data_IF_840036994466
#
_entry.id   IF_840036994466
#
_cell.length_a   1.000
_cell.length_b   1.000
_cell.length_c   1.000
_cell.angle_alpha   90.00
_cell.angle_beta   90.00
_cell.angle_gamma   90.00
#
_symmetry.space_group_name_H-M   'P 1'
#
loop_
_entity.id
_entity.type
_entity.pdbx_description
1 polymer ?
#
# COMPACT_ATOMS: atom_id res chain seq x y z
N UNK A 1 -10.00 -20.13 -14.11
CA UNK A 1 -9.51 -21.03 -12.81
C UNK A 1 -8.57 -19.83 -11.71
N UNK A 2 -9.32 -19.50 -10.74
CA UNK A 2 -8.48 -19.17 -9.94
C UNK A 2 -7.16 -19.78 -8.93
N UNK A 3 -6.01 -19.93 -9.19
CA UNK A 3 -4.69 -20.36 -8.95
C UNK A 3 -3.70 -19.55 -8.16
N UNK A 4 -3.19 -20.00 -7.38
CA UNK A 4 -1.85 -19.50 -6.86
C UNK A 4 -0.63 -19.36 -7.31
N UNK A 5 -0.46 -20.76 -8.35
CA UNK A 5 0.40 -20.85 -9.44
C UNK A 5 0.19 -20.87 -10.37
N UNK A 6 -1.13 -19.96 -10.84
CA UNK A 6 -1.03 -18.96 -11.89
C UNK A 6 -0.95 -17.95 -11.56
N UNK A 7 -0.83 -17.21 -10.64
CA UNK A 7 -1.07 -16.04 -10.22
C UNK A 7 0.96 -15.56 -10.10
N UNK A 8 1.45 -16.71 -9.49
CA UNK A 8 2.73 -16.40 -9.08
C UNK A 8 3.43 -16.42 -10.67
N UNK A 9 3.01 -17.94 -11.53
CA UNK A 9 3.74 -17.31 -12.80
C UNK A 9 3.21 -16.36 -13.94
N UNK A 10 2.31 -15.26 -13.58
CA UNK A 10 1.76 -14.55 -14.25
C UNK A 10 2.41 -13.31 -13.61
N UNK A 11 2.72 -12.68 -12.38
CA UNK A 11 3.07 -11.90 -11.83
C UNK A 11 3.93 -12.39 -10.99
N UNK A 12 4.99 -13.23 -10.87
CA UNK A 12 5.97 -13.42 -10.23
C UNK A 12 6.34 -13.09 -8.98
N UNK A 13 7.28 -12.11 -8.87
CA UNK A 13 7.61 -11.61 -7.59
C UNK A 13 6.72 -10.39 -6.79
N UNK A 14 6.08 -9.87 -7.88
CA UNK A 14 4.89 -8.93 -7.61
C UNK A 14 3.61 -9.94 -6.71
N UNK A 15 3.59 -11.19 -6.85
CA UNK A 15 2.36 -11.87 -6.21
C UNK A 15 2.77 -11.94 -5.00
N UNK A 16 2.38 -11.72 -3.62
CA UNK A 16 3.16 -12.04 -2.27
C UNK A 16 2.08 -13.35 -1.90
N UNK A 17 2.36 -14.28 -1.67
CA UNK A 17 0.85 -15.40 -0.65
C UNK A 17 1.21 -15.19 1.03
N UNK A 18 -0.34 -15.35 1.42
CA UNK A 18 -0.70 -15.23 2.52
C UNK A 18 0.49 -15.80 3.53
N UNK A 19 0.95 -17.21 2.79
CA UNK A 19 1.95 -17.99 3.94
C UNK A 19 3.28 -17.04 3.58
N UNK A 20 3.72 -16.19 2.60
CA UNK A 20 5.01 -15.53 2.79
C UNK A 20 4.43 -13.95 3.59
N UNK A 21 3.54 -13.70 3.58
CA UNK A 21 3.11 -12.62 3.85
C UNK A 21 3.06 -12.78 5.87
N UNK A 22 2.31 -14.29 6.45
CA UNK A 22 2.64 -15.10 8.18
C UNK A 22 4.50 -15.00 8.19
N UNK A 23 5.09 -15.97 7.30
CA UNK A 23 6.21 -16.12 7.39
C UNK A 23 7.28 -14.83 7.50
N UNK A 24 6.75 -13.49 7.19
CA UNK A 24 7.69 -12.56 6.66
C UNK A 24 7.27 -11.60 7.77
N UNK A 25 6.21 -11.31 8.36
CA UNK A 25 5.19 -10.89 9.23
C UNK A 25 5.05 -11.55 10.96
N UNK A 26 5.87 -11.43 11.63
CA UNK A 26 5.68 -12.20 13.18
C UNK A 26 4.50 -11.20 13.65
N UNK A 27 3.46 -12.40 14.02
CA UNK A 27 2.22 -11.99 14.85
C UNK A 27 1.28 -11.35 13.93
N UNK A 28 1.41 -12.06 12.28
CA UNK A 28 0.19 -11.72 11.25
C UNK A 28 0.13 -13.41 11.36
N UNK A 29 -0.94 -14.10 11.48
CA UNK A 29 -1.35 -15.14 11.62
C UNK A 29 -2.94 -15.25 11.48
N UNK A 30 -3.02 -15.62 9.32
CA UNK A 30 -4.49 -15.92 9.14
C UNK A 30 -5.11 -16.94 9.24
N UNK A 31 -6.45 -16.99 9.50
CA UNK A 31 -7.27 -17.73 10.01
C UNK A 31 -7.41 -19.23 8.69
N UNK A 32 -7.92 -20.33 8.89
CA UNK A 32 -8.36 -21.09 7.62
C UNK A 32 -9.36 -20.55 7.13
N UNK A 33 -10.55 -19.61 7.96
CA UNK A 33 -11.68 -18.85 7.08
C UNK A 33 -10.98 -17.94 5.95
N UNK A 34 -9.85 -17.17 6.54
CA UNK A 34 -9.77 -16.08 5.65
C UNK A 34 -8.46 -16.54 4.60
N UNK A 35 -8.04 -17.59 5.08
CA UNK A 35 -7.23 -18.69 3.98
C UNK A 35 -8.09 -18.69 2.57
N UNK A 36 -9.04 -19.44 3.06
CA UNK A 36 -10.10 -19.80 1.98
C UNK A 36 -10.48 -18.96 1.40
N UNK A 37 -11.13 -17.13 1.81
CA UNK A 37 -11.31 -16.40 2.20
C UNK A 37 -10.17 -15.79 0.45
N UNK A 38 -8.96 -15.63 0.57
CA UNK A 38 -7.80 -15.31 -0.35
C UNK A 38 -7.88 -16.49 -1.89
N UNK A 39 -8.34 -17.84 -1.18
CA UNK A 39 -8.16 -18.47 -1.96
C UNK A 39 -9.23 -18.40 -3.12
N UNK A 40 -11.02 -18.15 -2.93
CA UNK A 40 -11.81 -17.79 -3.52
C UNK A 40 -11.69 -16.51 -4.14
N UNK A 41 -11.15 -15.29 -3.59
CA UNK A 41 -11.23 -14.11 -3.59
C UNK A 41 -10.08 -13.64 -4.69
N UNK A 42 -9.31 -14.95 -5.10
CA UNK A 42 -8.10 -14.37 -5.74
C UNK A 42 -8.46 -14.45 -7.25
N UNK A 43 -7.64 -12.92 -7.96
CA UNK A 43 -8.02 -12.14 -9.44
C UNK A 43 -7.67 -13.20 -10.14
N UNK A 44 -8.98 -13.36 -11.13
CA UNK A 44 -8.70 -14.23 -12.11
C UNK A 44 -7.44 -13.86 -13.77
N UNK A 45 -7.14 -15.14 -14.16
CA UNK A 45 -5.97 -14.88 -15.12
C UNK A 45 -6.16 -13.58 -16.37
N UNK A 46 -7.13 -12.74 -16.44
CA UNK A 46 -6.97 -11.89 -17.34
C UNK A 46 -7.12 -10.99 -16.35
N UNK A 47 -8.06 -10.74 -15.42
CA UNK A 47 -7.52 -9.66 -14.24
C UNK A 47 -5.58 -9.27 -13.78
N UNK A 48 -4.75 -10.75 -13.77
CA UNK A 48 -3.64 -11.31 -13.17
C UNK A 48 -2.80 -10.54 -14.11
N UNK A 49 -3.11 -10.66 -15.80
CA UNK A 49 -2.52 -10.22 -16.82
C UNK A 49 -2.75 -8.90 -16.86
N UNK A 50 -3.72 -8.55 -16.22
CA UNK A 50 -3.98 -6.63 -16.40
C UNK A 50 -2.83 -6.11 -15.07
N UNK A 51 -3.46 -6.90 -14.15
CA UNK A 51 -2.24 -6.14 -13.31
C UNK A 51 -1.00 -6.65 -12.99
N UNK A 52 -0.28 -7.15 -13.51
CA UNK A 52 1.05 -7.36 -14.72
C UNK A 52 1.55 -5.99 -15.24
N UNK A 53 0.27 -5.72 -16.80
CA UNK A 53 0.55 -5.00 -17.30
C UNK A 53 0.37 -3.20 -16.63
N UNK A 54 -0.21 -3.01 -15.59
CA UNK A 54 -0.15 -1.93 -15.10
C UNK A 54 0.82 -2.11 -14.04
N UNK A 55 1.91 -2.85 -14.16
CA UNK A 55 3.16 -3.11 -12.83
C UNK A 55 2.36 -3.05 -11.60
N UNK A 56 1.04 -3.47 -11.09
CA UNK A 56 0.63 -4.00 -10.08
C UNK A 56 1.66 -5.02 -9.41
N UNK A 57 1.32 -4.84 -7.59
CA UNK A 57 1.61 -5.88 -6.99
C UNK A 57 0.07 -6.17 -6.43
N UNK A 58 0.18 -8.04 -5.58
CA UNK A 58 -1.30 -8.60 -5.18
C UNK A 58 -0.70 -8.65 -4.01
N UNK A 59 -0.72 -8.68 -3.11
CA UNK A 59 -0.49 -8.68 -1.58
C UNK A 59 -1.75 -8.82 -0.52
N UNK A 60 -1.71 -9.76 0.20
CA UNK A 60 -2.88 -10.01 1.21
C UNK A 60 -2.98 -9.02 2.03
N UNK A 61 -3.99 -8.50 2.37
CA UNK A 61 -4.47 -7.60 3.30
C UNK A 61 -4.47 -8.36 4.81
N UNK A 62 -4.28 -7.59 5.82
CA UNK A 62 -3.92 -7.91 7.01
C UNK A 62 -4.75 -8.90 8.01
N UNK A 63 -4.65 -9.80 9.09
CA UNK A 63 -5.62 -10.82 9.08
C UNK A 63 -6.76 -10.07 10.11
N UNK A 64 -6.86 -8.57 10.61
CA UNK A 64 -7.67 -7.49 11.07
C UNK A 64 -7.74 -6.46 10.37
N UNK A 65 -8.80 -5.74 10.91
CA UNK A 65 -8.56 -3.87 10.46
C UNK A 65 -7.80 -3.48 10.88
N UNK A 66 -6.74 -2.93 10.42
CA UNK A 66 -5.50 -2.33 10.98
C UNK A 66 -4.96 -1.12 10.30
N UNK A 67 -5.60 -0.06 11.58
CA UNK A 67 -4.24 1.67 11.16
C UNK A 67 -3.31 1.91 10.88
N UNK A 68 -2.41 3.01 10.44
CA UNK A 68 -1.31 2.78 10.16
C UNK A 68 -0.80 3.09 11.35
N UNK A 69 -1.19 3.33 12.65
CA UNK A 69 -0.28 3.28 13.88
C UNK A 69 -0.28 1.18 14.33
N UNK A 70 -1.01 0.51 14.26
CA UNK A 70 -1.40 -0.67 13.67
C UNK A 70 -0.08 -1.33 13.24
N UNK A 71 -0.32 -0.70 11.99
CA UNK A 71 0.97 -1.16 10.81
C UNK A 71 2.39 -1.03 11.25
N UNK A 72 2.23 0.43 11.93
CA UNK A 72 3.93 0.63 12.35
C UNK A 72 4.15 -0.18 13.55
N UNK A 73 3.08 -0.49 14.60
CA UNK A 73 3.32 -1.55 15.67
C UNK A 73 3.95 -2.54 15.99
N UNK A 74 3.71 -3.23 14.39
CA UNK A 74 4.07 -4.62 13.81
C UNK A 74 5.63 -4.09 13.63
N UNK A 75 6.38 -2.74 13.10
CA UNK A 75 7.81 -3.21 12.44
C UNK A 75 8.56 -1.69 12.13
N UNK A 76 8.33 -0.86 13.77
CA UNK A 76 8.73 0.69 13.72
C UNK A 76 9.50 0.39 12.70
N UNK A 77 10.65 -0.07 13.03
CA UNK A 77 12.26 0.26 12.16
C UNK A 77 12.19 0.35 10.13
N UNK A 78 10.90 -0.08 9.85
CA UNK A 78 10.22 0.09 8.60
C UNK A 78 10.19 1.77 8.48
N UNK A 79 9.36 2.38 8.96
CA UNK A 79 9.31 3.88 8.98
C UNK A 79 10.55 4.64 9.39
N UNK A 80 10.65 6.15 8.88
CA UNK A 80 11.90 6.80 9.51
C UNK A 80 11.41 7.38 10.58
N UNK A 81 10.39 7.62 11.33
CA UNK A 81 10.91 7.67 12.14
C UNK A 81 10.62 6.45 13.67
N UNK A 82 12.02 5.70 13.45
CA UNK A 82 12.05 4.22 14.34
C UNK A 82 12.02 4.63 15.90
N UNK A 83 12.07 5.37 17.01
CA UNK A 83 12.40 5.33 18.32
C UNK A 83 11.33 6.60 18.68
N UNK A 84 10.62 7.54 17.73
CA UNK A 84 9.82 8.68 18.54
C UNK A 84 8.60 8.06 17.53
N UNK A 85 7.65 8.87 18.45
CA UNK A 85 5.99 8.37 17.61
C UNK A 85 6.01 9.57 16.34
N UNK A 86 5.64 9.37 15.57
CA UNK A 86 5.64 10.16 13.85
C UNK A 86 4.69 11.00 14.72
N UNK A 87 4.86 12.63 13.61
CA UNK A 87 3.84 13.44 13.75
C UNK A 87 2.19 13.16 13.54
N UNK A 88 2.37 12.16 12.84
CA UNK A 88 0.85 11.52 12.49
C UNK A 88 0.55 10.68 13.63
N UNK A 89 1.16 10.98 14.39
CA UNK A 89 0.72 9.71 15.98
C UNK A 89 -0.09 11.09 16.43
N UNK A 90 0.45 12.23 16.61
CA UNK A 90 -0.54 13.29 17.24
C UNK A 90 -2.13 12.90 17.30
N UNK A 91 -2.91 13.49 18.10
CA UNK A 91 -4.45 13.26 18.59
C UNK A 91 -5.16 14.02 17.53
N UNK A 92 -4.81 15.13 17.29
CA UNK A 92 -5.56 15.18 16.10
C UNK A 92 -5.55 14.91 14.76
N UNK A 93 -3.75 14.15 14.61
CA UNK A 93 -4.14 13.47 13.02
C UNK A 93 -5.11 12.29 12.93
N UNK A 94 -6.51 12.15 12.67
CA UNK A 94 -7.18 11.11 13.26
C UNK A 94 -6.91 10.32 12.29
N UNK A 95 -6.58 10.63 10.74
CA UNK A 95 -6.50 9.31 9.61
C UNK A 95 -5.04 7.99 10.61
N UNK A 96 -4.78 8.54 11.23
CA UNK A 96 -3.53 7.69 11.44
C UNK A 96 -3.90 6.47 12.50
N UNK A 97 -5.43 6.92 12.61
CA UNK A 97 -6.41 5.82 13.39
C UNK A 97 -7.80 5.48 13.00
N UNK A 98 -7.90 6.08 11.62
CA UNK A 98 -9.04 6.27 11.25
C UNK A 98 -9.16 5.35 9.75
N UNK A 99 -7.91 5.73 8.86
CA UNK A 99 -7.76 5.24 7.63
C UNK A 99 -7.45 3.65 8.13
N UNK A 100 -8.01 2.81 7.38
CA UNK A 100 -7.61 1.42 7.69
C UNK A 100 -7.75 0.21 6.51
N UNK A 101 -7.08 -0.74 6.65
CA UNK A 101 -6.72 -1.44 5.62
C UNK A 101 -7.13 -3.13 6.55
N UNK A 102 -8.07 -3.53 5.83
CA UNK A 102 -8.69 -5.21 6.36
C UNK A 102 -8.23 -6.16 5.21
N UNK A 103 -8.72 -7.54 5.36
CA UNK A 103 -8.39 -8.78 5.02
C UNK A 103 -9.14 -9.00 3.64
N UNK A 104 -8.59 -8.50 2.54
CA UNK A 104 -8.76 -8.90 1.32
C UNK A 104 -7.40 -8.64 0.69
N UNK A 105 -7.29 -8.98 -0.78
CA UNK A 105 -6.76 -9.10 -2.17
C UNK A 105 -6.10 -7.04 -2.03
N UNK A 106 -4.97 -7.26 -1.79
CA UNK A 106 -4.47 -5.53 -2.41
C UNK A 106 -3.93 -5.12 -3.49
N UNK A 107 -4.36 -4.76 -4.50
CA UNK A 107 -3.88 -4.41 -6.27
C UNK A 107 -3.43 -2.98 -5.71
N UNK A 108 -1.61 -3.11 -5.68
CA UNK A 108 -0.93 -1.82 -5.80
C UNK A 108 -0.37 -1.24 -6.91
N UNK A 109 -0.60 -0.33 -7.59
CA UNK A 109 0.64 0.04 -8.61
C UNK A 109 2.19 0.26 -8.04
N UNK A 110 3.45 -0.25 -8.25
CA UNK A 110 4.90 -0.33 -7.57
C UNK A 110 5.19 1.04 -7.39
N UNK A 111 5.08 1.91 -8.86
CA UNK A 111 5.22 3.34 -8.99
C UNK A 111 4.11 4.04 -8.96
N UNK A 112 4.36 5.24 -8.79
CA UNK A 112 2.95 6.50 -9.07
C UNK A 112 2.68 6.38 -11.00
N UNK A 113 1.49 6.52 -11.23
CA UNK A 113 1.28 7.02 -12.51
C UNK A 113 2.33 7.86 -13.25
N UNK A 114 2.84 7.79 -13.96
CA UNK A 114 3.94 8.38 -14.80
C UNK A 114 3.35 9.69 -14.82
N UNK A 115 2.26 9.69 -15.60
CA UNK A 115 1.85 11.17 -16.05
C UNK A 115 1.08 12.18 -15.29
N UNK A 116 1.69 11.40 -13.73
CA UNK A 116 0.56 11.98 -12.05
C UNK A 116 1.74 12.73 -11.69
N UNK A 117 3.02 12.94 -11.93
CA UNK A 117 4.01 13.42 -11.36
C UNK A 117 3.71 15.06 -11.35
N UNK A 118 3.69 15.74 -9.87
CA UNK A 118 3.79 16.75 -10.16
C UNK A 118 2.34 17.42 -10.51
N UNK A 119 1.39 16.29 -10.74
CA UNK A 119 0.25 16.97 -10.89
C UNK A 119 -0.88 17.04 -9.68
N UNK A 120 -1.75 17.98 -9.54
CA UNK A 120 -2.90 18.05 -8.54
C UNK A 120 -4.14 17.08 -8.89
N UNK A 121 -4.82 16.96 -7.72
CA UNK A 121 -5.79 16.27 -7.77
C UNK A 121 -6.96 16.16 -8.57
N UNK A 122 -7.16 17.48 -8.96
CA UNK A 122 -7.96 18.14 -10.14
C UNK A 122 -7.93 17.92 -11.61
N UNK A 123 -6.43 17.67 -11.62
CA UNK A 123 -6.35 17.29 -13.31
C UNK A 123 -5.38 15.69 -12.73
N UNK A 124 -5.77 14.82 -11.79
CA UNK A 124 -5.57 13.46 -12.12
C UNK A 124 -6.99 12.67 -11.96
N UNK A 125 -8.08 13.07 -11.19
CA UNK A 125 -9.48 12.67 -11.36
C UNK A 125 -10.26 12.46 -12.48
N UNK A 126 -10.16 13.41 -13.34
CA UNK A 126 -10.60 13.24 -14.73
C UNK A 126 -9.80 11.90 -15.75
N UNK A 127 -8.84 11.22 -14.97
CA UNK A 127 -8.65 10.15 -15.73
C UNK A 127 -8.33 8.87 -14.85
N UNK A 128 -9.48 8.89 -14.30
CA UNK A 128 -10.03 7.35 -13.66
C UNK A 128 -11.40 6.74 -14.20
N UNK A 129 -10.99 5.64 -14.98
CA UNK A 129 -11.33 4.93 -15.39
C UNK A 129 -13.04 4.33 -14.60
N UNK A 130 -13.03 4.71 -13.43
CA UNK A 130 -14.04 4.10 -11.84
C UNK A 130 -13.73 2.99 -11.13
N UNK A 131 -13.05 2.23 -12.10
CA UNK A 131 -12.74 1.22 -11.18
C UNK A 131 -11.18 1.19 -10.43
N UNK A 132 -10.18 2.06 -10.27
CA UNK A 132 -9.39 2.33 -10.20
C UNK A 132 -9.62 3.42 -8.64
N UNK A 133 -8.94 3.69 -7.80
CA UNK A 133 -9.12 4.99 -6.65
C UNK A 133 -7.56 5.10 -6.15
N UNK A 134 -7.59 6.01 -5.72
CA UNK A 134 -6.18 6.21 -5.01
C UNK A 134 -6.00 5.83 -3.44
N UNK A 135 -5.51 4.93 -3.01
CA UNK A 135 -5.76 4.52 -1.90
C UNK A 135 -5.02 4.90 -1.00
N UNK A 136 -5.64 4.80 0.62
CA UNK A 136 -5.58 5.80 1.94
C UNK A 136 -4.15 5.01 2.22
N UNK A 137 -3.72 5.63 3.80
CA UNK A 137 -1.98 5.83 3.95
C UNK A 137 -1.99 4.42 4.58
N UNK A 138 -2.85 3.69 5.24
CA UNK A 138 -3.08 2.56 5.76
C UNK A 138 -2.76 1.36 4.81
N UNK A 139 -3.38 1.61 3.83
CA UNK A 139 -3.27 0.27 2.45
C UNK A 139 -2.19 0.59 1.91
N UNK A 140 -1.16 1.98 1.73
CA UNK A 140 -0.22 1.98 0.56
C UNK A 140 1.12 1.73 1.88
N UNK A 141 0.78 2.09 3.21
CA UNK A 141 1.47 1.54 3.99
C UNK A 141 2.04 0.02 4.25
N UNK A 142 0.50 -0.50 4.62
CA UNK A 142 0.30 -2.39 5.11
C UNK A 142 0.97 -2.49 3.37
N UNK A 143 0.98 -2.22 2.41
CA UNK A 143 1.79 -3.08 1.14
C UNK A 143 3.15 -2.73 0.91
N UNK A 144 3.16 -1.64 1.13
CA UNK A 144 5.10 -1.41 1.18
C UNK A 144 5.68 -1.62 2.01
N UNK A 145 5.78 -1.75 3.07
CA UNK A 145 5.92 -2.49 4.53
C UNK A 145 6.08 -3.89 4.52
N UNK A 146 4.99 -4.51 4.00
CA UNK A 146 5.13 -6.10 3.47
C UNK A 146 5.86 -6.34 2.66
N UNK A 147 5.32 -5.74 1.68
CA UNK A 147 6.70 -5.76 0.46
C UNK A 147 7.84 -5.63 0.63
N UNK A 148 8.41 -4.46 1.74
CA UNK A 148 9.78 -4.94 1.90
C UNK A 148 9.96 -6.11 3.25
N UNK A 149 8.99 -6.57 3.93
CA UNK A 149 9.18 -7.73 5.00
C UNK A 149 9.64 -9.26 4.06
N UNK A 150 8.97 -9.17 3.33
CA UNK A 150 9.05 -10.67 2.37
C UNK A 150 10.04 -10.48 1.09
N UNK A 151 10.20 -9.29 0.11
CA UNK A 151 11.15 -9.13 -0.51
C UNK A 151 12.29 -8.43 -0.25
N UNK A 152 12.66 -7.75 0.57
CA UNK A 152 13.57 -7.05 1.15
C UNK A 152 13.62 -5.79 0.23
N UNK A 153 12.52 -5.24 -0.20
CA UNK A 153 12.70 -4.13 -1.12
C UNK A 153 11.44 -3.19 -1.01
N UNK A 154 11.48 -1.73 -0.90
CA UNK A 154 10.27 -1.05 -0.50
C UNK A 154 9.93 -0.74 -2.19
N UNK A 155 8.51 -0.49 -2.58
CA UNK A 155 7.78 0.11 -3.90
C UNK A 155 8.23 1.29 -4.13
N UNK A 156 8.06 2.05 -3.33
CA UNK A 156 8.03 3.74 -3.58
C UNK A 156 9.80 3.96 -3.49
N UNK A 157 10.53 3.33 -3.72
CA UNK A 157 12.24 3.75 -3.92
C UNK A 157 12.62 4.86 -4.13
N UNK A 158 12.82 6.24 -3.76
CA UNK A 158 13.23 7.33 -4.89
C UNK A 158 12.14 7.97 -5.27
N UNK A 159 10.38 7.89 -4.63
CA UNK A 159 9.61 8.99 -4.99
C UNK A 159 8.36 8.52 -4.01
N UNK A 160 7.70 9.72 -3.83
CA UNK A 160 6.91 10.13 -2.76
C UNK A 160 5.51 9.96 -3.73
N UNK A 161 4.59 9.31 -3.23
CA UNK A 161 3.16 9.20 -3.58
C UNK A 161 2.00 9.75 -2.43
N UNK A 162 1.24 10.64 -3.61
CA UNK A 162 0.01 10.68 -2.20
C UNK A 162 -1.34 9.69 -2.48
N UNK A 163 -1.78 10.27 -0.93
CA UNK A 163 -2.43 8.97 -0.91
C UNK A 163 -4.09 9.93 -0.87
N UNK A 164 -4.97 9.21 -1.01
CA UNK A 164 -6.54 9.96 -0.08
C UNK A 164 -6.92 10.26 1.28
N UNK A 165 -5.81 10.02 1.97
CA UNK A 165 -5.69 10.71 3.44
C UNK A 165 -5.78 12.24 3.50
N UNK A 166 -6.00 12.80 4.41
CA UNK A 166 -5.73 14.25 4.51
C UNK A 166 -4.88 14.46 6.37
N UNK A 167 -4.50 15.14 6.60
CA UNK A 167 -4.29 15.30 8.16
C UNK A 167 -4.91 16.74 8.78
N UNK A 168 -4.50 16.67 9.80
CA UNK A 168 -5.44 17.60 10.35
C UNK A 168 -5.53 18.93 9.90
N UNK A 169 -4.91 19.60 9.33
CA UNK A 169 -5.02 20.94 8.67
C UNK A 169 -5.63 20.99 7.12
N UNK A 170 -6.18 19.70 6.91
CA UNK A 170 -6.57 19.54 4.97
C UNK A 170 -5.48 19.09 4.34
N UNK A 171 -4.01 19.45 4.71
CA UNK A 171 -2.96 18.67 3.73
C UNK A 171 -3.45 17.02 3.49
N UNK A 172 -2.96 16.65 1.92
CA UNK A 172 -3.04 15.59 1.56
C UNK A 172 -1.67 15.16 2.45
N UNK A 173 -1.64 13.58 2.81
CA UNK A 173 -0.82 12.75 3.10
C UNK A 173 0.19 12.22 1.87
N UNK A 174 0.90 12.34 1.70
CA UNK A 174 2.09 10.95 1.15
C UNK A 174 3.31 10.35 1.66
N UNK A 175 3.73 9.60 1.16
CA UNK A 175 4.14 8.07 1.76
C UNK A 175 5.60 7.71 0.60
N UNK A 176 6.67 7.31 1.03
CA UNK A 176 7.55 7.03 0.28
C UNK A 176 8.77 7.16 0.52
N UNK A 177 9.73 7.54 -0.81
CA UNK A 177 11.11 8.06 -0.42
C UNK A 177 11.70 7.51 0.47
N UNK A 178 11.81 5.85 0.36
CA UNK A 178 12.56 5.48 1.50
C UNK A 178 14.25 5.76 1.82
N UNK A 179 14.70 5.98 3.06
CA UNK A 179 16.33 6.15 3.05
C UNK A 179 16.04 5.01 3.93
N UNK A 180 17.59 4.92 4.53
CA UNK A 180 18.40 3.73 5.53
C UNK A 180 17.78 4.45 6.85
N UNK A 181 16.87 5.26 6.62
CA UNK A 181 15.97 5.32 7.95
C UNK A 181 14.71 4.62 8.07
N UNK A 182 14.03 4.41 6.85
CA UNK A 182 12.75 3.49 6.43
C UNK A 182 12.03 4.98 5.78
N UNK A 183 10.96 4.39 5.31
CA UNK A 183 9.92 4.90 4.95
C UNK A 183 9.27 5.93 5.17
N UNK A 184 9.06 7.34 4.48
CA UNK A 184 8.66 8.59 5.16
C UNK A 184 7.19 8.75 5.06
N UNK A 185 6.22 9.49 6.02
CA UNK A 185 5.18 9.54 6.20
C UNK A 185 5.23 11.36 6.23
N UNK A 186 4.43 12.00 5.67
CA UNK A 186 4.31 13.53 5.83
C UNK A 186 3.09 14.18 4.96
N UNK A 187 3.07 15.26 5.41
CA UNK A 187 1.47 15.82 4.65
C UNK A 187 2.31 17.39 3.91
N UNK A 188 1.42 17.86 2.68
CA UNK A 188 1.97 19.17 1.75
C UNK A 188 0.42 18.90 1.10
N UNK A 189 0.20 20.38 0.88
CA UNK A 189 -0.49 20.78 -0.05
C UNK A 189 -0.11 21.23 -1.26
N UNK A 190 0.24 21.59 -2.07
CA UNK A 190 0.70 22.18 -3.65
C UNK A 190 1.41 21.20 -4.99
N UNK A 191 1.60 21.72 -5.61
CA UNK A 191 2.39 21.09 -6.83
C UNK A 191 3.73 20.89 -6.24
N UNK A 192 3.98 19.37 -6.39
CA UNK A 192 5.11 19.31 -6.18
C UNK A 192 6.11 18.48 -7.00
N UNK A 193 7.02 18.86 -7.58
CA UNK A 193 7.13 18.44 -8.73
C UNK A 193 7.84 16.75 -8.59
N UNK A 194 7.78 16.34 -7.32
CA UNK A 194 8.76 14.55 -7.16
C UNK A 194 7.63 14.18 -6.22
N UNK A 195 6.21 14.28 -6.48
CA UNK A 195 5.32 13.56 -6.19
C UNK A 195 4.40 13.22 -7.15
N UNK A 196 4.09 11.91 -6.92
CA UNK A 196 3.19 11.06 -7.94
C UNK A 196 2.12 10.80 -6.88
N UNK A 197 0.95 9.93 -8.03
CA UNK A 197 -0.08 9.23 -7.05
C UNK A 197 -0.11 7.71 -6.72
N UNK A 198 -0.61 7.41 -5.61
CA UNK A 198 -0.45 6.23 -5.60
C UNK A 198 -1.66 5.31 -6.18
N UNK A 199 -1.78 4.42 -6.74
CA UNK A 199 -3.11 3.88 -7.42
C UNK A 199 -3.18 2.32 -7.32
N UNK A 200 -4.60 2.06 -7.23
CA UNK A 200 -4.97 0.84 -6.98
C UNK A 200 -6.38 0.37 -7.60
N UNK A 201 -6.67 -0.83 -7.51
CA UNK A 201 -7.66 -1.28 -7.80
C UNK A 201 -8.94 -1.79 -6.90
N UNK A 202 -10.08 -2.06 -7.34
CA UNK A 202 -10.91 -2.47 -6.06
C UNK A 202 -10.85 -4.45 -6.48
#
# INVERSE_FOLDING_TARGET
MRNASVARKILGVDFVTPEEMMSARPGIVYTNSQMAEFERNLPCGEELEFLRDQEATLVPGPQARMSLLDIRALRSEYFYCKNKKGWYSHVCEKFSREDTVGVRWLKLRKRPIPSSIGKSWDEMRPQFSGTEYVPNVAEVSWVDTSYKAVRGSYLFSGILVWTSSFDSCDLRVYLGHPSEKGVSINAFNGPHISIGWAFAWK
#
